data_IF_998232981673
#
_entry.id   IF_998232981673
#
_cell.length_a   1.000
_cell.length_b   1.000
_cell.length_c   1.000
_cell.angle_alpha   90.00
_cell.angle_beta   90.00
_cell.angle_gamma   90.00
#
_symmetry.space_group_name_H-M   'P 1'
#
loop_
_entity.id
_entity.type
_entity.pdbx_description
1 polymer ?
#
# COMPACT_ATOMS: atom_id res chain seq x y z
N UNK A 1 -14.16 14.72 2.11
CA UNK A 1 -13.69 14.69 3.56
C UNK A 1 -11.88 14.86 3.59
N UNK A 2 -11.16 15.78 4.66
CA UNK A 2 -10.25 16.04 4.83
C UNK A 2 -9.55 15.37 5.79
N UNK A 3 -10.17 14.86 6.83
CA UNK A 3 -10.23 13.88 7.91
C UNK A 3 -11.27 12.82 8.15
N UNK A 4 -10.68 11.53 8.42
CA UNK A 4 -11.58 10.26 8.97
C UNK A 4 -12.71 10.93 10.13
N UNK A 5 -12.65 12.28 10.89
CA UNK A 5 -13.60 12.50 11.93
C UNK A 5 -14.85 12.89 11.14
N UNK A 6 -14.54 14.15 9.81
CA UNK A 6 -15.10 14.68 9.04
C UNK A 6 -16.60 14.11 8.41
N UNK A 7 -15.42 12.94 7.83
CA UNK A 7 -16.82 11.83 7.33
C UNK A 7 -17.34 10.91 8.17
N UNK A 8 -17.10 10.69 9.14
CA UNK A 8 -18.35 9.92 10.62
C UNK A 8 -19.46 10.67 11.17
N UNK A 9 -18.16 12.27 11.03
CA UNK A 9 -19.90 13.00 11.56
C UNK A 9 -20.84 13.56 10.88
N UNK A 10 -20.44 13.37 9.19
CA UNK A 10 -21.18 13.34 7.84
C UNK A 10 -21.97 12.68 8.17
N UNK A 11 -21.68 11.33 7.91
CA UNK A 11 -22.15 10.26 8.39
C UNK A 11 -22.96 10.15 9.03
N UNK A 12 -22.95 10.11 10.42
CA UNK A 12 -23.99 10.30 11.56
C UNK A 12 -24.80 11.27 11.67
N UNK A 13 -24.61 12.85 10.94
CA UNK A 13 -25.95 13.50 10.64
C UNK A 13 -27.12 12.89 9.80
N UNK A 14 -26.67 12.38 9.12
CA UNK A 14 -26.83 12.15 7.75
C UNK A 14 -27.51 10.40 7.82
N UNK A 15 -27.64 10.09 9.36
CA UNK A 15 -28.00 8.08 9.16
C UNK A 15 -27.69 7.41 8.14
N UNK A 16 -26.58 7.75 7.86
CA UNK A 16 -25.65 6.59 6.95
C UNK A 16 -25.10 5.49 7.56
N UNK A 17 -25.31 4.52 7.40
CA UNK A 17 -24.44 2.97 7.83
C UNK A 17 -23.18 3.45 7.16
N UNK A 18 -21.86 3.10 7.46
CA UNK A 18 -20.48 3.52 6.61
C UNK A 18 -19.50 2.46 7.13
N UNK A 19 -18.51 1.90 6.48
CA UNK A 19 -17.76 1.11 6.94
C UNK A 19 -16.24 2.00 6.80
N UNK A 20 -15.62 2.30 7.64
CA UNK A 20 -14.30 2.37 7.55
C UNK A 20 -13.28 1.81 7.08
N UNK A 21 -12.21 2.05 6.14
CA UNK A 21 -11.18 1.76 5.44
C UNK A 21 -10.03 2.58 6.06
N UNK A 22 -8.74 1.67 6.74
CA UNK A 22 -7.87 2.60 6.84
C UNK A 22 -7.34 2.63 5.68
N UNK A 23 -6.23 3.96 5.53
CA UNK A 23 -5.32 4.03 4.50
C UNK A 23 -4.20 3.25 4.18
N UNK A 24 -4.30 2.98 2.84
CA UNK A 24 -3.12 1.84 2.59
C UNK A 24 -1.90 2.28 1.98
N UNK A 25 -1.12 2.72 3.13
CA UNK A 25 -0.20 3.62 2.85
C UNK A 25 1.13 3.09 1.90
N UNK A 26 1.25 3.04 0.64
CA UNK A 26 2.63 2.31 0.03
C UNK A 26 3.68 1.81 0.70
N UNK A 27 4.00 1.16 0.80
CA UNK A 27 5.81 0.49 1.43
C UNK A 27 6.86 1.22 0.67
N UNK A 28 7.81 1.49 1.02
CA UNK A 28 8.85 1.93 -0.21
C UNK A 28 9.19 0.14 -0.24
N UNK A 29 9.67 0.32 -1.78
CA UNK A 29 9.99 -0.95 -2.22
C UNK A 29 11.45 -1.06 -2.59
N UNK A 30 12.25 -1.12 -1.00
CA UNK A 30 13.78 -1.28 -0.67
C UNK A 30 14.08 -2.73 -0.98
N UNK A 31 14.68 -2.91 -2.17
CA UNK A 31 15.63 -4.23 -2.39
C UNK A 31 16.83 -4.30 -3.09
N UNK A 32 17.63 -4.66 -1.51
CA UNK A 32 18.58 -5.12 -2.36
C UNK A 32 19.18 -5.19 -3.28
N UNK A 33 20.57 -4.89 -3.36
CA UNK A 33 21.09 -5.12 -5.45
C UNK A 33 20.15 -4.60 -6.26
N UNK A 34 19.02 -4.66 -6.09
CA UNK A 34 18.58 -3.64 -6.65
C UNK A 34 17.78 -4.67 -8.28
N UNK A 35 18.27 -3.87 -9.38
CA UNK A 35 18.10 -4.44 -10.73
C UNK A 35 19.19 -5.55 -11.10
N UNK A 36 20.79 -5.38 -10.16
CA UNK A 36 22.12 -6.54 -10.57
C UNK A 36 21.36 -7.94 -9.63
N UNK A 37 20.21 -8.01 -8.46
CA UNK A 37 19.71 -8.93 -8.19
C UNK A 37 18.82 -10.06 -9.31
N UNK A 38 18.56 -9.54 -10.47
CA UNK A 38 18.25 -10.35 -11.80
C UNK A 38 19.17 -11.24 -12.29
N UNK A 39 20.54 -11.10 -12.47
CA UNK A 39 21.67 -11.98 -12.75
C UNK A 39 22.40 -12.15 -11.77
N UNK A 40 22.10 -12.00 -10.38
CA UNK A 40 23.05 -12.24 -9.55
C UNK A 40 23.43 -14.06 -9.51
N UNK A 41 24.76 -14.14 -9.27
CA UNK A 41 25.12 -15.47 -9.60
C UNK A 41 24.77 -16.68 -8.43
N UNK A 42 24.32 -16.10 -6.96
CA UNK A 42 24.05 -16.61 -5.92
C UNK A 42 21.93 -16.71 -6.06
N UNK A 43 21.74 -15.93 -6.74
CA UNK A 43 20.10 -16.83 -7.16
C UNK A 43 20.11 -18.11 -7.24
N UNK A 44 18.99 -18.69 -6.93
CA UNK A 44 18.38 -19.75 -7.47
C UNK A 44 17.76 -20.25 -9.20
N UNK A 45 17.74 -18.96 -9.78
CA UNK A 45 17.42 -18.83 -10.95
C UNK A 45 17.76 -17.49 -12.23
N UNK A 46 18.57 -17.08 -12.83
CA UNK A 46 18.56 -15.94 -13.16
C UNK A 46 17.82 -15.88 -13.83
N UNK A 47 16.67 -14.24 -14.05
CA UNK A 47 16.11 -13.89 -15.08
C UNK A 47 16.61 -13.90 -16.29
N UNK A 48 16.49 -15.24 -17.47
CA UNK A 48 16.02 -14.98 -18.28
C UNK A 48 14.84 -14.22 -18.99
N UNK A 49 15.10 -13.86 -20.36
CA UNK A 49 13.89 -13.22 -21.04
C UNK A 49 12.89 -14.62 -21.52
#
# INVERSE_FOLDING_TARGET
FETKDDALEYARGHGLDVIVQQPNKRRANIRPGGYGENFATARRGAWTH
#
